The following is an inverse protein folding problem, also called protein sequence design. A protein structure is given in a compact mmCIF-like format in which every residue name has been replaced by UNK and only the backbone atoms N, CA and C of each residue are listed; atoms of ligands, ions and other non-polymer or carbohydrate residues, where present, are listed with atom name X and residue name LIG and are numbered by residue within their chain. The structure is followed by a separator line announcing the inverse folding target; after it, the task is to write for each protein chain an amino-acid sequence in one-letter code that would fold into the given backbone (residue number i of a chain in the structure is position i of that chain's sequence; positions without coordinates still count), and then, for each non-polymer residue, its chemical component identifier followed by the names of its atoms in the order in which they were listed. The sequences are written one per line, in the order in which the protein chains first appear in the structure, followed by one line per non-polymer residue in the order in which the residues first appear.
data_IF_258815599509
#
_entry.id   IF_258815599509
#
_cell.length_a   1.000
_cell.length_b   1.000
_cell.length_c   1.000
_cell.angle_alpha   90.00
_cell.angle_beta   90.00
_cell.angle_gamma   90.00
#
_symmetry.space_group_name_H-M   'P 1'
#
loop_
_entity.id
_entity.type
_entity.pdbx_description
1 polymer ?
#
# COMPACT_ATOMS: atom_id res chain seq x y z
N UNK A 1 15.07 4.52 58.15
CA UNK A 1 16.19 4.55 57.54
C UNK A 1 16.35 3.06 56.73
N UNK A 2 16.19 3.21 55.68
CA UNK A 2 16.45 3.95 54.39
C UNK A 2 15.40 3.88 53.22
N UNK A 3 14.95 4.36 52.62
CA UNK A 3 14.25 4.49 51.32
C UNK A 3 15.77 4.44 50.19
N UNK A 4 15.06 3.30 49.46
CA UNK A 4 15.56 3.24 47.56
C UNK A 4 14.86 3.50 47.14
N UNK A 5 14.34 3.97 46.81
CA UNK A 5 13.13 4.56 45.26
C UNK A 5 14.60 4.18 44.15
N UNK A 6 14.09 3.49 43.25
CA UNK A 6 15.15 2.87 42.38
C UNK A 6 13.97 4.20 41.55
N UNK A 7 14.61 5.43 41.17
CA UNK A 7 13.85 5.82 39.93
C UNK A 7 14.82 5.09 39.06
N UNK A 8 13.63 4.81 38.01
CA UNK A 8 14.12 4.42 37.01
C UNK A 8 13.65 5.47 35.85
N UNK A 9 14.48 6.48 35.47
CA UNK A 9 14.42 7.85 35.17
C UNK A 9 14.23 7.26 33.66
N UNK A 10 13.27 7.43 33.23
CA UNK A 10 12.94 8.09 31.74
C UNK A 10 13.83 8.62 31.12
N UNK A 11 15.18 8.52 30.47
CA UNK A 11 16.28 8.72 29.78
C UNK A 11 15.80 8.16 28.48
N UNK A 12 14.62 8.12 28.07
CA UNK A 12 14.20 7.75 26.81
C UNK A 12 15.03 8.90 26.07
N UNK A 13 15.97 8.47 25.55
CA UNK A 13 16.41 8.48 24.28
C UNK A 13 16.19 10.38 23.51
N UNK A 14 16.66 11.16 24.30
CA UNK A 14 16.68 12.36 23.60
C UNK A 14 17.94 12.96 22.66
N UNK A 15 18.76 11.74 22.34
CA UNK A 15 20.09 11.88 21.72
C UNK A 15 19.72 11.48 20.32
N UNK A 16 18.73 10.52 19.94
CA UNK A 16 18.25 9.93 18.61
C UNK A 16 17.56 10.96 17.64
N UNK A 17 16.77 12.27 18.17
CA UNK A 17 16.11 13.11 17.72
C UNK A 17 16.86 13.77 17.02
N UNK A 18 18.38 13.96 16.66
CA UNK A 18 18.85 14.24 16.19
C UNK A 18 18.53 15.45 14.51
N UNK A 19 17.71 15.94 14.69
CA UNK A 19 17.04 17.38 13.72
C UNK A 19 16.46 16.28 12.66
N UNK A 20 15.28 15.70 12.81
CA UNK A 20 14.83 15.13 12.03
C UNK A 20 13.78 15.96 12.02
N UNK A 21 13.18 16.97 11.75
CA UNK A 21 12.69 18.09 11.46
C UNK A 21 13.36 18.86 10.46
N UNK A 22 14.79 19.20 10.74
CA UNK A 22 15.07 20.12 9.99
C UNK A 22 16.00 19.54 9.01
N UNK A 23 16.29 18.20 8.80
CA UNK A 23 16.31 17.25 7.58
C UNK A 23 15.40 17.09 6.72
N UNK A 24 14.16 16.82 7.10
CA UNK A 24 13.30 16.64 6.30
C UNK A 24 13.11 17.93 5.28
N UNK A 25 13.22 19.15 6.04
CA UNK A 25 13.14 20.31 5.50
C UNK A 25 13.63 20.69 4.64
N UNK A 26 14.90 20.12 5.32
CA UNK A 26 16.47 20.42 3.92
C UNK A 26 15.82 19.31 2.26
N UNK A 27 15.48 18.08 2.79
CA UNK A 27 14.91 17.19 1.75
C UNK A 27 13.79 17.87 0.95
N UNK A 28 12.66 18.15 1.73
CA UNK A 28 11.40 19.22 1.30
C UNK A 28 12.12 20.48 0.00
N UNK A 29 13.58 21.10 0.80
CA UNK A 29 14.05 22.42 -0.64
C UNK A 29 14.46 22.06 -1.64
N UNK A 30 14.82 20.08 -1.52
CA UNK A 30 15.80 19.68 -2.40
C UNK A 30 15.11 19.75 -3.88
N UNK A 31 15.50 19.70 -5.27
CA UNK A 31 14.72 19.68 -6.61
C UNK A 31 14.07 18.32 -6.14
N UNK A 32 15.00 17.09 -6.11
CA UNK A 32 14.21 15.95 -6.20
C UNK A 32 13.85 15.76 -5.09
N UNK A 33 13.14 16.20 -4.38
CA UNK A 33 13.16 15.46 -2.57
C UNK A 33 14.39 14.86 -2.09
N UNK A 34 13.81 13.70 -1.45
CA UNK A 34 14.17 12.51 -1.04
C UNK A 34 15.17 11.90 -1.77
N UNK A 35 14.55 12.10 -3.31
CA UNK A 35 15.38 11.20 -4.17
C UNK A 35 16.53 11.99 -4.99
N UNK A 36 17.64 11.13 -5.66
CA UNK A 36 18.56 11.12 -5.75
C UNK A 36 18.39 10.85 -7.79
N UNK A 37 19.57 10.94 -8.59
CA UNK A 37 19.24 10.61 -9.86
C UNK A 37 18.75 9.89 -9.89
N UNK A 38 18.13 9.44 -10.97
CA UNK A 38 17.84 8.13 -11.93
C UNK A 38 18.80 7.25 -12.29
N UNK A 39 19.01 5.91 -11.83
CA UNK A 39 20.20 5.38 -12.13
C UNK A 39 19.55 4.00 -12.84
N UNK A 40 20.57 3.74 -13.84
CA UNK A 40 20.81 2.39 -14.33
C UNK A 40 21.15 1.00 -13.25
N UNK A 41 20.52 0.45 -12.75
CA UNK A 41 21.59 -0.88 -11.54
C UNK A 41 21.88 -1.91 -12.90
N UNK A 42 23.37 -2.27 -12.47
CA UNK A 42 23.88 -3.47 -12.91
C UNK A 42 24.45 -3.56 -11.83
N UNK A 43 24.91 -5.35 -12.28
CA UNK A 43 25.42 -6.27 -11.34
C UNK A 43 26.91 -5.86 -10.72
N UNK A 44 27.49 -5.27 -11.48
CA UNK A 44 28.77 -4.49 -11.01
C UNK A 44 29.07 -2.85 -10.79
N UNK A 45 28.31 -2.10 -11.07
CA UNK A 45 27.87 -0.58 -10.89
C UNK A 45 26.74 -0.36 -11.01
N UNK A 46 26.56 1.04 -10.76
CA UNK A 46 25.23 2.07 -11.38
C UNK A 46 25.86 2.95 -11.82
N UNK A 47 25.14 3.42 -12.93
CA UNK A 47 25.37 5.08 -13.73
C UNK A 47 23.93 5.43 -13.98
N UNK A 48 23.99 6.54 -13.47
CA UNK A 48 22.79 7.99 -14.04
C UNK A 48 22.31 7.22 -15.86
N UNK A 49 20.78 7.63 -15.60
CA UNK A 49 20.40 7.66 -16.85
C UNK A 49 20.81 8.69 -18.20
N UNK A 50 21.66 8.16 -18.89
CA UNK A 50 21.75 9.29 -20.12
C UNK A 50 21.52 8.90 -21.21
N UNK A 51 21.55 9.38 -22.36
CA UNK A 51 21.17 8.60 -23.92
C UNK A 51 22.11 7.64 -24.71
N UNK A 52 23.27 7.28 -23.70
CA UNK A 52 23.84 6.54 -24.41
C UNK A 52 24.90 5.49 -23.88
N UNK A 53 24.22 5.87 -21.99
CA UNK A 53 24.76 5.02 -21.00
C UNK A 53 24.45 3.40 -21.46
N UNK A 54 25.24 2.51 -20.86
CA UNK A 54 24.74 1.13 -20.67
C UNK A 54 24.97 0.25 -18.91
N UNK A 55 24.72 -0.45 -18.42
CA UNK A 55 24.38 -0.82 -16.58
C UNK A 55 25.87 -1.50 -16.96
N UNK A 56 26.60 -1.33 -15.73
CA UNK A 56 27.75 -2.09 -15.79
C UNK A 56 27.49 -3.49 -15.70
N UNK A 57 28.02 -4.57 -15.74
CA UNK A 57 27.62 -6.05 -16.15
C UNK A 57 26.02 -6.03 -16.28
N UNK A 58 25.45 -7.31 -15.90
CA UNK A 58 24.15 -7.13 -16.27
C UNK A 58 23.05 -6.53 -15.29
N UNK A 59 22.14 -6.07 -16.43
CA UNK A 59 21.46 -4.95 -16.13
C UNK A 59 20.63 -5.76 -15.26
N UNK A 60 19.89 -4.64 -14.36
CA UNK A 60 18.82 -5.48 -13.29
C UNK A 60 17.62 -4.24 -13.30
N UNK A 61 17.99 -3.17 -12.92
CA UNK A 61 16.51 -2.44 -12.87
C UNK A 61 17.10 -0.66 -13.12
N UNK A 62 16.05 -0.05 -13.45
CA UNK A 62 16.05 1.70 -13.62
C UNK A 62 15.27 1.84 -12.50
N UNK A 63 16.10 2.66 -11.51
CA UNK A 63 15.01 3.76 -10.35
C UNK A 63 15.86 4.76 -9.81
N UNK A 64 15.26 5.74 -8.89
CA UNK A 64 15.67 6.59 -8.05
C UNK A 64 16.05 6.27 -6.74
N UNK A 65 17.15 6.41 -6.51
CA UNK A 65 17.72 5.78 -4.94
C UNK A 65 17.75 7.66 -3.82
N UNK A 66 17.44 6.43 -2.87
CA UNK A 66 17.51 7.74 -1.69
C UNK A 66 18.48 8.69 -1.74
N UNK A 67 18.62 10.08 -1.85
CA UNK A 67 19.71 10.95 -1.48
C UNK A 67 20.36 10.51 -0.41
N UNK A 68 21.17 11.07 -0.26
CA UNK A 68 22.07 11.53 1.15
C UNK A 68 21.46 11.48 2.46
N UNK A 69 20.36 12.71 2.44
CA UNK A 69 19.81 13.40 4.06
C UNK A 69 18.81 12.33 4.11
N UNK A 70 18.23 11.66 2.66
CA UNK A 70 17.24 10.68 3.14
C UNK A 70 17.83 9.25 3.67
N UNK A 71 18.98 8.88 3.32
CA UNK A 71 19.58 7.68 3.52
C UNK A 71 20.02 7.83 5.42
N UNK A 72 20.49 9.31 5.52
CA UNK A 72 21.16 10.30 6.63
C UNK A 72 19.42 10.04 7.69
N UNK A 73 18.73 10.22 7.32
CA UNK A 73 17.40 9.82 7.96
C UNK A 73 17.16 8.53 8.39
N UNK A 74 16.79 7.75 7.54
CA UNK A 74 16.73 5.87 7.46
C UNK A 74 17.93 5.71 8.42
N UNK A 75 19.36 5.49 8.63
CA UNK A 75 20.18 5.08 9.32
C UNK A 75 20.10 5.94 10.52
N UNK A 76 19.77 7.45 10.79
CA UNK A 76 20.04 7.90 12.51
C UNK A 76 18.75 7.73 12.79
N UNK A 77 17.73 8.28 12.13
CA UNK A 77 16.15 8.14 12.84
C UNK A 77 15.21 7.27 12.58
N UNK A 78 15.71 5.85 12.00
CA UNK A 78 15.30 4.88 11.23
C UNK A 78 13.69 5.57 10.53
N UNK A 79 13.94 6.69 10.27
CA UNK A 79 12.70 7.21 9.03
C UNK A 79 12.75 7.27 7.77
N UNK A 80 12.16 6.58 7.41
CA UNK A 80 12.44 6.24 5.59
C UNK A 80 11.10 7.34 4.94
N UNK A 81 11.90 7.86 3.91
CA UNK A 81 11.42 8.53 3.13
C UNK A 81 11.97 8.25 1.98
N UNK A 82 10.89 9.05 0.39
CA UNK A 82 11.22 8.54 -0.77
C UNK A 82 11.31 6.77 -1.26
N UNK A 83 10.33 6.12 -0.92
CA UNK A 83 9.94 4.79 -0.61
C UNK A 83 9.51 4.29 -1.82
N UNK A 84 10.22 2.79 -2.48
CA UNK A 84 10.41 2.75 -4.03
C UNK A 84 10.33 0.76 -3.72
N UNK A 85 9.59 0.39 -4.73
CA UNK A 85 10.14 -1.43 -4.36
C UNK A 85 10.95 -1.70 -4.85
N UNK A 86 11.49 -1.34 -6.08
CA UNK A 86 12.96 -1.57 -6.81
C UNK A 86 14.52 -1.35 -5.37
N UNK A 87 14.43 -0.06 -4.96
CA UNK A 87 15.47 0.37 -4.34
C UNK A 87 14.95 0.15 -2.83
N UNK A 88 14.14 -0.26 -2.28
CA UNK A 88 14.31 -0.51 -0.76
C UNK A 88 14.38 -2.31 -0.52
N UNK A 89 13.68 -3.16 -2.02
CA UNK A 89 13.66 -5.14 -1.61
C UNK A 89 15.49 -4.58 -1.88
N UNK A 90 16.15 -3.91 -3.17
CA UNK A 90 17.40 -4.29 -3.32
C UNK A 90 18.26 -3.98 -1.71
N UNK A 91 18.40 -2.83 -1.45
CA UNK A 91 18.89 -2.16 -0.67
C UNK A 91 19.17 -3.38 0.80
N UNK A 92 17.72 -4.03 0.46
CA UNK A 92 17.61 -4.75 2.02
C UNK A 92 18.38 -6.08 1.53
N UNK A 93 18.33 -6.54 0.76
CA UNK A 93 19.43 -7.74 -0.20
C UNK A 93 20.90 -7.01 0.22
N UNK A 94 21.23 -6.16 0.09
CA UNK A 94 22.67 -5.70 -0.10
C UNK A 94 23.27 -5.63 1.59
N UNK A 95 22.65 -5.33 2.14
CA UNK A 95 22.64 -5.32 3.69
C UNK A 95 22.78 -6.69 4.22
N UNK A 96 21.52 -7.45 4.12
CA UNK A 96 21.42 -8.62 4.87
C UNK A 96 21.98 -9.67 4.25
N UNK A 97 22.23 -9.90 2.87
CA UNK A 97 23.06 -10.73 2.17
C UNK A 97 24.53 -10.47 1.87
N UNK A 98 24.56 -9.06 1.43
CA UNK A 98 26.00 -8.99 0.89
C UNK A 98 26.53 -8.02 2.02
N UNK A 99 26.33 -7.68 3.20
CA UNK A 99 26.50 -6.76 4.15
C UNK A 99 27.14 -5.55 3.59
N UNK A 100 26.68 -5.07 2.09
CA UNK A 100 26.97 -3.67 1.46
C UNK A 100 25.41 -3.32 0.66
N UNK A 101 24.79 -2.66 1.94
CA UNK A 101 23.61 -2.15 1.65
C UNK A 101 23.48 -1.28 -0.05
N UNK A 102 24.57 -0.23 0.30
CA UNK A 102 24.24 0.82 -1.05
C UNK A 102 25.61 0.27 -2.33
N UNK A 103 25.84 -1.21 -2.00
CA UNK A 103 26.41 -1.49 -3.20
C UNK A 103 25.85 -2.07 -4.77
N UNK A 104 26.03 -2.89 -5.28
CA UNK A 104 25.78 -3.35 -6.17
C UNK A 104 26.41 -4.95 -6.42
N UNK A 105 25.33 -6.07 -6.91
CA UNK A 105 25.40 -7.13 -6.97
C UNK A 105 24.37 -7.87 -7.66
N UNK A 106 24.25 -9.17 -8.08
CA UNK A 106 23.60 -10.80 -8.36
C UNK A 106 22.78 -10.32 -7.63
N UNK A 107 21.29 -10.42 -8.00
CA UNK A 107 19.82 -10.42 -7.84
C UNK A 107 19.82 -12.21 -6.56
N UNK A 108 19.71 -12.33 -5.38
CA UNK A 108 19.77 -13.54 -4.86
C UNK A 108 18.44 -13.03 -3.97
N UNK A 109 17.11 -14.07 -4.62
CA UNK A 109 16.21 -13.83 -3.39
C UNK A 109 15.94 -14.50 -2.44
N UNK A 110 16.48 -16.28 -3.07
CA UNK A 110 16.42 -17.31 -2.18
C UNK A 110 17.36 -16.84 -0.95
N UNK A 111 18.39 -16.00 -0.73
CA UNK A 111 19.29 -15.67 0.12
C UNK A 111 18.70 -14.82 1.25
N UNK A 112 17.74 -13.55 0.51
CA UNK A 112 17.36 -12.71 0.69
C UNK A 112 15.81 -12.89 1.94
N UNK A 113 14.91 -14.26 1.17
CA UNK A 113 14.24 -14.81 1.82
C UNK A 113 14.72 -15.58 3.52
N UNK A 114 15.94 -16.44 3.10
CA UNK A 114 16.49 -17.13 4.71
C UNK A 114 16.73 -15.84 5.24
N UNK A 115 17.15 -14.73 5.04
CA UNK A 115 17.53 -13.58 5.83
C UNK A 115 16.45 -13.11 6.56
N UNK A 116 15.26 -13.00 6.03
CA UNK A 116 13.73 -12.62 6.59
C UNK A 116 13.61 -12.32 8.31
N UNK A 117 13.95 -13.42 8.93
CA UNK A 117 14.34 -13.17 10.65
C UNK A 117 14.58 -12.45 11.02
N UNK A 118 16.39 -12.05 10.32
CA UNK A 118 17.25 -10.67 10.41
C UNK A 118 16.71 -9.40 10.38
N UNK A 119 16.07 -9.25 9.13
CA UNK A 119 15.67 -8.44 8.23
C UNK A 119 13.80 -7.68 8.71
N UNK A 120 13.17 -8.78 9.27
CA UNK A 120 11.88 -8.28 9.96
C UNK A 120 11.80 -6.44 10.81
N UNK A 121 12.79 -6.08 11.42
CA UNK A 121 12.56 -4.76 12.16
C UNK A 121 12.88 -4.29 11.09
N UNK A 122 13.45 -4.36 10.62
CA UNK A 122 14.19 -2.96 9.43
C UNK A 122 12.59 -3.03 8.41
N UNK A 123 11.89 -4.10 8.28
CA UNK A 123 11.25 -4.25 6.93
C UNK A 123 10.04 -3.79 7.52
N UNK A 124 9.55 -4.32 8.72
CA UNK A 124 8.53 -3.52 9.04
C UNK A 124 8.02 -1.80 9.57
N UNK A 125 9.40 -1.48 10.03
CA UNK A 125 9.93 0.17 9.87
C UNK A 125 9.14 1.17 8.78
N UNK A 126 10.05 0.09 7.54
CA UNK A 126 10.36 0.58 5.86
C UNK A 126 8.89 0.51 5.73
N UNK A 127 7.76 -0.29 5.69
CA UNK A 127 6.42 -0.31 5.34
C UNK A 127 5.60 0.39 6.35
N UNK A 128 6.11 0.58 7.39
CA UNK A 128 4.78 1.94 8.11
C UNK A 128 5.71 3.00 7.39
N UNK A 129 6.88 3.72 7.42
CA UNK A 129 6.92 4.84 6.81
C UNK A 129 6.80 4.83 5.35
N UNK A 130 6.52 4.17 4.64
CA UNK A 130 6.01 3.92 3.56
C UNK A 130 4.35 4.43 3.33
N UNK A 131 3.82 3.50 3.94
CA UNK A 131 2.05 3.70 3.89
C UNK A 131 1.87 5.04 4.68
N UNK A 132 2.70 5.81 5.48
CA UNK A 132 3.03 7.10 6.07
C UNK A 132 3.10 8.13 5.30
N UNK A 133 4.37 8.03 4.77
CA UNK A 133 4.28 8.35 2.98
C UNK A 133 3.41 9.15 2.39
N UNK A 134 2.91 7.57 1.61
CA UNK A 134 2.30 7.59 0.78
C UNK A 134 0.50 8.60 1.24
N UNK A 135 0.29 7.98 2.76
CA UNK A 135 -0.70 9.18 3.02
C UNK A 135 -0.44 10.62 3.14
N UNK A 136 0.73 11.02 3.62
CA UNK A 136 0.96 12.48 3.14
C UNK A 136 1.27 12.81 1.95
N UNK A 137 1.71 12.11 0.95
CA UNK A 137 1.99 12.35 -0.12
C UNK A 137 0.84 13.08 -1.22
N UNK A 138 -0.34 11.94 -0.59
CA UNK A 138 -1.76 12.17 -1.11
C UNK A 138 -2.53 13.09 -0.22
N UNK A 139 -2.39 13.31 0.71
CA UNK A 139 -3.51 14.11 1.65
C UNK A 139 -2.62 15.63 1.48
N UNK A 140 -1.36 16.05 1.30
CA UNK A 140 -0.53 17.15 1.59
C UNK A 140 -0.22 17.38 -0.44
N UNK A 141 -0.95 17.59 -1.22
CA UNK A 141 -0.02 17.50 -2.76
C UNK A 141 0.20 18.73 -3.02
N UNK A 142 0.10 19.78 -2.50
CA UNK A 142 0.78 20.91 -2.62
C UNK A 142 2.23 20.94 -2.47
N UNK A 143 2.72 20.31 -0.93
CA UNK A 143 3.97 20.47 -0.17
C UNK A 143 5.01 19.91 -1.11
N UNK A 144 6.45 20.68 -0.82
CA UNK A 144 7.36 20.14 -2.18
C UNK A 144 7.95 18.73 -2.01
N UNK A 145 7.50 18.00 -1.08
CA UNK A 145 7.91 16.26 -0.88
C UNK A 145 6.63 15.54 -1.97
N UNK A 146 5.36 15.70 -1.70
CA UNK A 146 4.42 15.38 -3.05
C UNK A 146 5.02 15.81 -4.53
N UNK A 147 5.08 17.20 -4.30
CA UNK A 147 5.81 17.21 -5.34
C UNK A 147 6.97 16.44 -6.38
N UNK A 148 8.04 16.11 -5.45
CA UNK A 148 8.95 15.70 -5.93
C UNK A 148 9.23 14.10 -6.03
N UNK A 149 7.55 13.35 -5.54
CA UNK A 149 7.18 12.64 -6.08
C UNK A 149 6.67 12.44 -7.90
N UNK A 150 6.68 13.42 -8.30
CA UNK A 150 5.73 13.76 -9.56
C UNK A 150 7.22 14.11 -10.81
N UNK A 151 8.38 14.80 -9.75
CA UNK A 151 9.64 14.68 -10.46
C UNK A 151 10.71 13.89 -10.52
N UNK A 152 10.65 12.42 -9.92
CA UNK A 152 11.42 12.00 -9.36
C UNK A 152 11.91 11.14 -10.76
N UNK A 153 11.15 11.34 -11.51
CA UNK A 153 11.71 10.78 -12.97
C UNK A 153 10.52 9.12 -13.18
N UNK A 154 10.25 8.65 -14.76
CA UNK A 154 9.75 7.03 -14.31
C UNK A 154 10.61 5.90 -13.79
N UNK A 155 10.72 5.74 -12.88
CA UNK A 155 11.11 4.01 -12.37
C UNK A 155 10.54 3.44 -13.23
N UNK A 156 11.20 2.45 -14.29
CA UNK A 156 9.94 1.62 -15.41
C UNK A 156 8.82 0.97 -14.37
N UNK A 157 7.79 1.15 -14.81
CA UNK A 157 6.65 0.57 -13.90
C UNK A 157 6.69 -0.72 -13.92
N UNK A 158 7.15 -1.52 -14.84
CA UNK A 158 7.38 -3.10 -14.78
C UNK A 158 8.38 -3.37 -13.92
N UNK A 159 9.29 -2.40 -13.61
CA UNK A 159 10.46 -3.12 -12.82
C UNK A 159 9.57 -2.40 -11.11
N UNK A 160 8.91 -1.64 -10.84
CA UNK A 160 8.48 -1.31 -9.65
C UNK A 160 7.64 -2.98 -9.49
N UNK A 161 6.50 -3.00 -10.31
CA UNK A 161 5.65 -4.13 -10.35
C UNK A 161 6.47 -5.44 -10.06
N UNK A 162 7.34 -5.97 -10.76
CA UNK A 162 7.99 -6.96 -10.50
C UNK A 162 8.86 -7.04 -9.17
N UNK A 163 9.43 -6.07 -8.72
CA UNK A 163 10.06 -5.41 -6.87
C UNK A 163 8.73 -5.61 -6.53
N UNK A 164 7.98 -5.43 -6.44
CA UNK A 164 6.50 -5.23 -5.37
C UNK A 164 6.11 -6.77 -4.92
N UNK A 165 5.90 -7.68 -6.13
CA UNK A 165 5.86 -9.16 -5.44
C UNK A 165 7.09 -9.47 -5.11
N UNK A 166 8.76 -9.28 -5.21
CA UNK A 166 9.56 -9.77 -4.36
C UNK A 166 9.52 -9.14 -3.28
N UNK A 167 9.43 -7.58 -3.16
CA UNK A 167 9.20 -7.03 -1.65
C UNK A 167 8.06 -7.93 -1.15
N UNK A 168 6.71 -8.21 -1.43
CA UNK A 168 5.78 -8.30 -0.24
C UNK A 168 6.15 -10.18 -0.31
N UNK A 169 6.59 -10.71 -0.91
CA UNK A 169 6.84 -12.44 -0.76
C UNK A 169 7.64 -12.42 0.53
N UNK A 170 9.06 -11.42 0.56
CA UNK A 170 10.15 -10.96 1.44
C UNK A 170 9.37 -10.74 2.83
N UNK A 171 8.57 -9.59 2.64
CA UNK A 171 7.96 -9.01 3.74
C UNK A 171 6.89 -9.83 4.45
N UNK A 172 6.37 -10.33 4.06
CA UNK A 172 5.60 -11.42 4.10
C UNK A 172 5.89 -12.41 4.85
N UNK A 173 7.37 -12.72 4.30
CA UNK A 173 8.16 -13.93 5.39
C UNK A 173 8.91 -13.48 6.79
N UNK A 174 8.81 -12.46 6.36
CA UNK A 174 9.96 -11.70 7.52
C UNK A 174 8.84 -11.46 8.98
N UNK A 175 7.31 -11.24 8.66
CA UNK A 175 5.97 -11.32 9.69
C UNK A 175 6.20 -11.95 11.20
N UNK A 176 6.42 -11.46 12.08
CA UNK A 176 7.22 -12.32 13.00
C UNK A 176 5.76 -11.79 14.64
N UNK A 177 4.69 -10.41 14.41
CA UNK A 177 3.33 -10.31 14.95
C UNK A 177 2.83 -10.14 14.20
N UNK A 178 1.52 -10.34 15.00
CA UNK A 178 -0.14 -10.47 14.09
C UNK A 178 0.18 -8.90 13.15
N UNK A 179 0.05 -7.68 14.29
CA UNK A 179 0.17 -6.37 13.74
C UNK A 179 1.25 -6.24 12.78
N UNK A 180 1.89 -6.67 12.81
CA UNK A 180 3.06 -5.85 11.03
C UNK A 180 2.29 -6.17 10.33
N UNK A 181 1.26 -7.39 10.06
CA UNK A 181 0.43 -7.64 8.82
C UNK A 181 -0.49 -6.44 8.17
N UNK A 182 -1.01 -5.54 9.19
CA UNK A 182 -2.02 -4.75 9.01
C UNK A 182 -1.11 -3.64 8.13
N UNK A 183 -0.11 -3.06 8.34
CA UNK A 183 0.73 -2.04 6.97
C UNK A 183 1.46 -2.66 6.02
N UNK A 184 0.89 -4.12 5.71
CA UNK A 184 1.44 -4.36 4.13
C UNK A 184 0.41 -4.71 3.90
N UNK A 185 -0.53 -4.66 4.43
CA UNK A 185 -2.17 -4.71 4.03
C UNK A 185 -2.66 -3.63 3.31
N UNK A 186 -2.18 -2.63 4.04
CA UNK A 186 -2.63 -1.16 3.91
C UNK A 186 -1.65 -0.60 2.32
N UNK A 187 -0.19 -1.21 2.31
CA UNK A 187 0.69 -1.17 1.41
C UNK A 187 0.14 -1.59 0.08
N UNK A 188 -0.08 -2.97 0.72
CA UNK A 188 -0.75 -3.71 -1.10
C UNK A 188 -2.13 -2.94 -1.58
N UNK A 189 -3.34 -2.46 -0.38
CA UNK A 189 -4.58 -1.75 -0.88
C UNK A 189 -4.06 -0.32 -1.70
N UNK A 190 -3.28 0.55 -1.20
CA UNK A 190 -2.94 1.87 -1.59
C UNK A 190 -2.13 1.74 -2.70
N UNK A 191 -1.51 0.17 -3.36
CA UNK A 191 -0.61 0.04 -4.55
C UNK A 191 -0.98 -0.59 -5.18
N UNK A 192 -0.58 0.13 -6.49
CA UNK A 192 -0.93 -0.84 -7.97
C UNK A 192 0.07 -1.62 -8.31
N UNK A 193 -0.33 -3.39 -7.52
CA UNK A 193 0.85 -4.13 -7.34
C UNK A 193 0.38 -5.57 -8.81
N UNK A 194 -0.61 -5.58 -9.02
CA UNK A 194 -1.49 -6.08 -9.81
C UNK A 194 -1.05 -6.42 -11.25
N UNK A 195 -0.42 -7.10 -11.97
CA UNK A 195 -0.61 -7.25 -12.72
C UNK A 195 -1.44 -6.57 -14.26
N UNK A 196 -1.22 -5.60 -14.59
CA UNK A 196 -2.57 -5.17 -15.54
C UNK A 196 -1.79 -5.14 -16.76
N UNK A 197 -1.14 -5.33 -17.86
CA UNK A 197 -1.23 -5.31 -19.28
C UNK A 197 -2.18 -4.02 -19.72
N UNK A 198 -3.71 -3.58 -19.08
CA UNK A 198 -4.06 -2.95 -19.26
C UNK A 198 -3.76 -1.92 -18.63
N UNK A 199 -3.21 -1.65 -17.35
CA UNK A 199 -1.91 -0.32 -16.61
C UNK A 199 -1.21 -0.08 -17.84
N UNK A 200 -0.49 -0.86 -18.17
CA UNK A 200 0.86 -0.71 -19.01
C UNK A 200 0.68 0.04 -20.15
N UNK A 201 -1.01 -0.40 -21.02
CA UNK A 201 -1.31 0.69 -22.06
C UNK A 201 -1.66 1.97 -21.71
N UNK A 202 -2.48 2.28 -20.61
CA UNK A 202 -2.62 3.51 -19.95
C UNK A 202 -1.77 4.32 -19.98
N UNK A 203 -0.38 3.65 -19.16
CA UNK A 203 0.84 4.74 -19.06
C UNK A 203 1.70 4.99 -20.67
N UNK A 204 1.50 3.94 -21.35
CA UNK A 204 2.10 4.05 -22.58
C UNK A 204 1.03 5.60 -23.63
N UNK A 205 -0.29 5.13 -23.37
CA UNK A 205 -1.48 5.85 -24.13
C UNK A 205 -1.11 7.45 -23.37
N UNK A 206 -0.79 7.64 -21.96
CA UNK A 206 -0.63 9.00 -21.49
C UNK A 206 0.99 9.53 -21.84
N UNK A 207 1.70 8.53 -21.70
CA UNK A 207 2.79 9.42 -22.11
C UNK A 207 2.95 9.89 -24.03
N UNK A 208 2.61 8.75 -24.77
CA UNK A 208 2.15 9.51 -26.47
C UNK A 208 1.44 10.67 -26.24
N UNK A 209 0.54 11.19 -25.55
CA UNK A 209 -0.12 11.93 -25.83
C UNK A 209 0.56 13.15 -25.11
N UNK A 210 1.11 13.02 -24.09
CA UNK A 210 1.79 13.86 -23.34
C UNK A 210 2.96 14.62 -24.18
N UNK A 211 3.86 13.43 -25.10
CA UNK A 211 4.63 13.83 -26.24
C UNK A 211 4.62 14.41 -27.33
N UNK A 212 3.64 14.12 -27.90
CA UNK A 212 2.34 14.73 -29.00
C UNK A 212 2.03 16.31 -28.67
N UNK A 213 1.69 16.46 -27.35
CA UNK A 213 0.85 17.75 -26.94
C UNK A 213 2.21 18.73 -26.66
N UNK A 214 3.60 18.32 -26.02
CA UNK A 214 4.48 18.93 -25.90
C UNK A 214 4.95 19.41 -27.45
N UNK A 215 5.23 18.53 -28.37
CA UNK A 215 5.29 18.87 -29.67
C UNK A 215 4.95 20.02 -30.18
N UNK A 216 3.85 19.75 -30.22
CA UNK A 216 2.31 20.90 -30.58
C UNK A 216 2.42 21.96 -29.97
N UNK A 217 2.30 21.95 -28.89
CA UNK A 217 2.39 23.43 -28.25
C UNK A 217 3.25 24.40 -27.62
N UNK A 218 4.40 23.09 -27.28
CA UNK A 218 5.59 23.47 -26.35
C UNK A 218 5.56 23.08 -24.81
N UNK A 219 6.49 23.13 -24.44
CA UNK A 219 7.02 22.86 -22.74
C UNK A 219 6.47 23.40 -21.66
N UNK A 220 6.14 25.05 -22.21
CA UNK A 220 5.48 26.03 -21.44
C UNK A 220 4.48 26.37 -21.09
N UNK A 221 4.07 25.60 -22.21
CA UNK A 221 2.03 25.80 -22.48
C UNK A 221 1.12 24.74 -20.99
N UNK A 222 0.35 25.61 -20.27
CA UNK A 222 0.04 25.28 -19.23
C UNK A 222 -0.39 24.41 -19.21
N UNK A 223 -2.02 23.54 -20.26
CA UNK A 223 -2.56 22.65 -20.52
C UNK A 223 -1.17 21.44 -20.54
N UNK A 224 0.03 21.82 -21.31
CA UNK A 224 1.36 20.55 -21.25
C UNK A 224 1.70 20.22 -20.13
N UNK A 225 2.00 21.15 -18.81
CA UNK A 225 2.37 21.28 -17.88
C UNK A 225 1.48 20.50 -16.86
N UNK A 226 -0.12 20.68 -17.17
CA UNK A 226 -0.74 19.66 -16.21
C UNK A 226 -0.91 18.70 -16.97
N UNK A 227 -1.04 18.43 -18.03
CA UNK A 227 -0.94 16.98 -18.66
C UNK A 227 0.56 16.09 -18.14
N UNK A 228 1.74 16.77 -18.10
CA UNK A 228 2.49 16.16 -17.38
C UNK A 228 2.81 15.45 -16.24
N UNK A 229 1.93 16.51 -15.09
CA UNK A 229 1.38 16.49 -13.59
C UNK A 229 0.42 14.90 -13.69
N UNK A 230 -0.16 14.92 -14.75
CA UNK A 230 -1.58 13.78 -14.65
C UNK A 230 -0.69 12.41 -15.25
N UNK A 231 0.33 12.57 -16.47
CA UNK A 231 1.38 11.28 -16.49
C UNK A 231 2.10 10.92 -15.35
N UNK A 232 3.11 12.00 -14.60
CA UNK A 232 3.31 11.20 -13.64
C UNK A 232 2.71 11.10 -12.27
N UNK A 233 1.76 11.43 -12.40
CA UNK A 233 0.54 10.51 -11.32
C UNK A 233 -0.24 9.41 -11.89
N UNK A 234 -0.59 9.11 -13.26
CA UNK A 234 -0.73 7.56 -13.60
C UNK A 234 0.54 6.73 -13.46
N UNK A 235 2.00 7.42 -14.18
CA UNK A 235 3.04 6.67 -13.77
C UNK A 235 3.31 5.84 -12.12
N UNK A 236 3.74 7.17 -11.17
CA UNK A 236 3.84 7.09 -9.90
C UNK A 236 3.26 6.81 -9.26
N UNK A 237 2.11 7.65 -8.94
CA UNK A 237 1.02 7.53 -8.06
C UNK A 237 0.15 7.42 -8.17
N UNK A 238 -0.27 5.93 -8.91
CA UNK A 238 -1.89 5.92 -9.73
C UNK A 238 -2.46 5.41 -8.20
N UNK A 239 -4.04 6.45 -8.16
CA UNK A 239 -4.93 5.75 -6.79
C UNK A 239 -6.02 6.09 -7.83
N UNK A 240 -7.76 5.62 -7.32
CA UNK A 240 -8.58 5.96 -8.03
C UNK A 240 -9.09 7.49 -8.04
N UNK A 241 -8.41 8.43 -7.93
CA UNK A 241 -8.71 10.10 -7.25
C UNK A 241 -7.94 10.70 -8.90
N UNK A 242 -7.15 9.53 -9.96
CA UNK A 242 -6.30 10.15 -11.15
C UNK A 242 -7.81 10.04 -12.22
N UNK A 243 -8.69 9.54 -11.88
CA UNK A 243 -10.26 9.79 -12.78
C UNK A 243 -10.64 10.86 -12.48
N UNK A 244 -10.68 11.66 -11.35
CA UNK A 244 -10.60 12.77 -10.99
C UNK A 244 -10.07 13.51 -11.85
N UNK A 245 -8.96 13.34 -11.46
CA UNK A 245 -7.66 14.65 -12.14
C UNK A 245 -7.93 14.73 -13.71
N UNK A 246 -8.27 13.38 -14.19
CA UNK A 246 -8.62 13.33 -15.95
C UNK A 246 -9.88 14.05 -16.12
N UNK A 247 -11.22 14.14 -15.77
CA UNK A 247 -12.08 14.91 -15.19
C UNK A 247 -11.94 16.41 -15.37
N UNK A 248 -11.19 16.66 -14.52
CA UNK A 248 -10.73 18.32 -13.96
C UNK A 248 -10.08 18.89 -15.44
N UNK A 249 -9.11 18.06 -15.53
CA UNK A 249 -8.42 18.45 -16.90
C UNK A 249 -8.94 18.90 -18.19
N UNK A 250 -10.05 17.58 -18.59
CA UNK A 250 -10.63 18.40 -19.80
C UNK A 250 -11.43 19.15 -19.41
N UNK A 251 -12.04 19.35 -18.06
CA UNK A 251 -13.06 20.96 -17.88
C UNK A 251 -11.85 21.96 -17.59
N UNK A 252 -11.00 22.25 -17.54
CA UNK A 252 -9.80 23.22 -17.94
C UNK A 252 -8.93 23.53 -18.35
N UNK A 253 -9.28 22.59 -19.26
CA UNK A 253 -8.70 22.85 -20.81
C UNK A 253 -9.37 22.33 -22.47
N UNK A 254 -10.85 22.97 -22.17
CA UNK A 254 -12.34 22.87 -23.30
C UNK A 254 -11.16 22.94 -24.69
N UNK A 255 -10.27 23.88 -24.95
CA UNK A 255 -10.00 24.11 -26.00
C UNK A 255 -8.85 23.11 -26.50
N UNK A 256 -8.21 22.25 -25.58
CA UNK A 256 -7.22 21.19 -26.28
C UNK A 256 -8.38 19.56 -26.43
N UNK A 257 -9.78 19.89 -26.50
CA UNK A 257 -10.41 18.36 -25.75
C UNK A 257 -10.62 17.85 -27.08
N UNK A 258 -10.34 18.45 -28.39
CA UNK A 258 -10.47 17.49 -29.69
C UNK A 258 -9.16 17.01 -29.38
N UNK A 259 -7.97 16.94 -29.47
CA UNK A 259 -6.45 16.69 -29.38
C UNK A 259 -6.31 15.38 -28.19
N UNK A 260 -7.53 15.32 -26.93
CA UNK A 260 -6.68 15.30 -26.15
C UNK A 260 -8.08 14.02 -25.34
N UNK A 261 -9.21 14.44 -25.58
CA UNK A 261 -10.54 13.62 -24.98
C UNK A 261 -10.49 12.30 -25.46
N UNK A 262 -10.63 11.82 -26.69
CA UNK A 262 -10.32 10.57 -26.72
C UNK A 262 -9.71 9.79 -26.34
N UNK A 263 -8.48 9.96 -25.72
CA UNK A 263 -7.42 9.33 -25.28
C UNK A 263 -7.68 9.42 -23.68
N UNK A 264 -7.95 10.44 -23.39
CA UNK A 264 -8.47 10.45 -21.86
C UNK A 264 -9.28 9.81 -21.37
N UNK A 265 -10.69 9.79 -21.94
CA UNK A 265 -11.97 8.51 -21.97
C UNK A 265 -11.43 7.38 -22.01
N UNK A 266 -10.31 7.01 -23.07
CA UNK A 266 -10.29 5.25 -22.99
C UNK A 266 -9.01 5.50 -21.78
N UNK A 267 -8.36 5.87 -21.23
CA UNK A 267 -7.50 5.96 -19.98
C UNK A 267 -8.55 5.67 -18.86
N UNK A 268 -9.59 6.48 -18.62
CA UNK A 268 -10.85 6.73 -17.42
C UNK A 268 -11.10 5.33 -17.37
N UNK A 269 -11.79 4.52 -18.57
CA UNK A 269 -12.40 3.17 -18.51
C UNK A 269 -11.18 2.25 -18.52
N UNK A 270 -10.00 2.69 -18.85
CA UNK A 270 -9.27 1.61 -18.21
C UNK A 270 -8.64 1.16 -16.70
N UNK A 271 -8.39 2.72 -16.17
CA UNK A 271 -8.49 2.95 -15.12
C UNK A 271 -9.99 2.67 -13.83
N UNK A 272 -11.04 2.90 -14.34
CA UNK A 272 -12.49 2.29 -13.96
C UNK A 272 -12.28 1.01 -14.04
N UNK A 273 -11.62 -0.10 -14.55
CA UNK A 273 -12.31 -1.25 -15.02
C UNK A 273 -11.08 -1.72 -13.99
N UNK A 274 -9.52 -1.51 -13.72
CA UNK A 274 -8.79 -1.69 -12.97
C UNK A 274 -8.96 -1.52 -11.55
N UNK A 275 -9.70 -0.70 -11.10
CA UNK A 275 -10.17 -0.09 -9.53
C UNK A 275 -11.18 -0.82 -9.49
N UNK A 276 -12.46 -1.47 -10.27
CA UNK A 276 -13.60 -1.74 -10.43
C UNK A 276 -13.60 -3.64 -9.54
N UNK A 277 -13.26 -3.74 -8.35
CA UNK A 277 -13.36 -5.05 -7.86
C UNK A 277 -14.49 -5.33 -7.81
N UNK A 278 -14.47 -6.81 -8.47
CA UNK A 278 -15.65 -7.57 -8.47
C UNK A 278 -15.26 -8.99 -8.05
N UNK A 279 -16.57 -10.57 -8.26
CA UNK A 279 -16.21 -11.83 -8.24
C UNK A 279 -15.41 -12.29 -8.88
N UNK A 280 -15.21 -11.96 -10.64
CA UNK A 280 -14.81 -12.13 -11.55
C UNK A 280 -12.90 -12.09 -10.99
N UNK A 281 -12.34 -11.13 -10.62
CA UNK A 281 -10.96 -10.67 -10.67
C UNK A 281 -11.27 -11.50 -9.17
N UNK A 282 -11.59 -11.68 -7.90
CA UNK A 282 -11.49 -12.37 -7.13
C UNK A 282 -11.04 -14.09 -7.48
N UNK A 283 -12.17 -14.90 -7.90
CA UNK A 283 -11.77 -15.66 -8.71
C UNK A 283 -10.62 -16.14 -9.55
N UNK A 284 -10.13 -14.88 -10.28
CA UNK A 284 -8.96 -15.26 -11.25
C UNK A 284 -7.60 -15.46 -10.03
N UNK A 285 -7.98 -14.19 -9.02
CA UNK A 285 -6.53 -14.55 -7.90
C UNK A 285 -6.94 -15.93 -6.85
N UNK A 286 -7.85 -15.80 -6.97
CA UNK A 286 -7.85 -17.72 -6.14
C UNK A 286 -7.66 -18.60 -6.89
N UNK A 287 -7.19 -18.68 -8.16
CA UNK A 287 -6.78 -19.63 -9.09
C UNK A 287 -5.05 -19.51 -8.89
N UNK A 288 -4.87 -18.43 -9.22
CA UNK A 288 -3.31 -18.07 -8.72
C UNK A 288 -2.89 -19.21 -7.56
N UNK A 289 -3.43 -18.42 -6.44
CA UNK A 289 -3.20 -18.42 -5.04
C UNK A 289 -3.04 -20.32 -4.97
N UNK A 290 -4.55 -20.87 -5.84
CA UNK A 290 -4.38 -22.38 -5.34
C UNK A 290 -6.20 -21.79 -3.89
N UNK A 291 -6.61 -21.18 -4.08
CA UNK A 291 -7.56 -20.97 -2.81
C UNK A 291 -8.90 -21.61 -3.50
N UNK A 292 -9.02 -22.56 -3.84
CA UNK A 292 -10.17 -23.47 -4.24
C UNK A 292 -11.78 -23.04 -3.06
N UNK A 293 -11.83 -22.65 -1.86
CA UNK A 293 -12.83 -22.48 -1.01
C UNK A 293 -13.42 -20.84 -1.54
N UNK A 294 -12.42 -19.86 -2.08
CA UNK A 294 -12.55 -19.13 -2.19
C UNK A 294 -12.95 -18.62 -3.93
N UNK A 295 -12.32 -19.61 -4.40
CA UNK A 295 -12.70 -19.42 -6.00
C UNK A 295 -14.36 -19.85 -6.12
N UNK A 296 -14.55 -21.14 -5.15
CA UNK A 296 -15.82 -21.02 -5.20
C UNK A 296 -16.67 -20.40 -4.57
N UNK A 297 -17.16 -19.63 -3.68
CA UNK A 297 -17.57 -18.67 -2.91
C UNK A 297 -17.68 -17.63 -4.21
N UNK A 298 -16.82 -17.09 -4.62
CA UNK A 298 -16.91 -15.97 -5.52
C UNK A 298 -17.21 -16.13 -6.57
N UNK A 299 -17.28 -17.67 -7.09
CA UNK A 299 -18.19 -18.00 -8.34
C UNK A 299 -19.44 -17.54 -8.06
N UNK A 300 -19.67 -18.68 -6.92
CA UNK A 300 -21.36 -18.77 -6.53
C UNK A 300 -22.14 -16.84 -6.62
N UNK A 301 -21.20 -16.04 -6.02
CA UNK A 301 -21.59 -14.91 -5.78
C UNK A 301 -21.97 -13.78 -7.13
N UNK A 302 -20.49 -14.10 -8.29
CA UNK A 302 -20.93 -13.90 -9.74
C UNK A 302 -22.40 -14.50 -9.93
N UNK A 303 -22.28 -15.17 -10.04
CA UNK A 303 -23.53 -16.07 -10.96
C UNK A 303 -24.60 -15.89 -10.25
N UNK A 304 -24.73 -15.65 -8.94
CA UNK A 304 -26.43 -15.42 -7.92
C UNK A 304 -26.45 -14.12 -7.38
N UNK A 305 -25.33 -13.10 -7.62
CA UNK A 305 -25.07 -12.18 -7.01
C UNK A 305 -25.09 -12.12 -5.22
N UNK A 306 -25.23 -10.77 -4.66
CA UNK A 306 -24.64 -10.84 -3.50
C UNK A 306 -25.92 -11.20 -3.02
N UNK A 307 -25.58 -12.48 -1.78
CA UNK A 307 -25.99 -12.29 -0.39
C UNK A 307 -25.51 -12.40 0.80
N UNK A 308 -26.20 -12.65 1.82
CA UNK A 308 -25.55 -12.64 3.75
C UNK A 308 -24.72 -13.87 3.31
N UNK A 309 -25.53 -15.02 3.15
CA UNK A 309 -24.67 -16.21 3.12
C UNK A 309 -24.06 -16.35 2.00
N UNK A 310 -23.51 -16.07 0.90
CA UNK A 310 -22.19 -15.92 0.14
C UNK A 310 -21.12 -14.95 0.31
N UNK A 311 -21.49 -13.72 1.09
CA UNK A 311 -20.89 -12.52 1.99
C UNK A 311 -19.96 -12.87 2.96
N UNK A 312 -20.66 -14.22 3.49
CA UNK A 312 -19.96 -14.82 4.95
C UNK A 312 -19.06 -15.90 4.32
N UNK A 313 -19.56 -16.93 3.56
CA UNK A 313 -18.63 -18.03 2.81
C UNK A 313 -17.61 -17.74 2.45
N UNK A 314 -17.27 -16.21 1.53
CA UNK A 314 -16.46 -15.87 0.81
C UNK A 314 -15.55 -14.94 2.25
N UNK A 315 -15.79 -14.27 2.84
CA UNK A 315 -15.46 -13.74 4.05
C UNK A 315 -14.38 -14.74 4.95
N UNK A 316 -15.26 -15.88 4.89
CA UNK A 316 -14.43 -16.73 6.24
C UNK A 316 -13.52 -18.27 5.43
N UNK A 317 -13.66 -17.97 4.17
CA UNK A 317 -13.14 -18.42 3.14
C UNK A 317 -11.16 -17.51 3.19
N UNK A 318 -11.43 -15.94 3.34
CA UNK A 318 -10.19 -15.13 3.14
C UNK A 318 -9.96 -15.19 4.82
N UNK A 319 -10.33 -15.09 5.59
CA UNK A 319 -9.94 -15.61 7.14
C UNK A 319 -8.75 -16.86 6.97
N UNK A 320 -9.22 -18.07 6.43
CA UNK A 320 -8.30 -18.99 6.27
C UNK A 320 -6.96 -18.98 5.60
N UNK A 321 -7.25 -18.02 4.60
CA UNK A 321 -6.24 -17.65 3.79
C UNK A 321 -5.20 -16.56 5.07
N UNK A 322 -5.43 -15.86 5.13
CA UNK A 322 -4.91 -15.01 6.49
C UNK A 322 -4.45 -15.58 7.44
N UNK A 323 -4.60 -16.70 7.66
CA UNK A 323 -4.51 -17.71 8.93
C UNK A 323 -3.04 -18.35 8.01
N UNK A 324 -3.64 -18.74 6.90
CA UNK A 324 -2.38 -19.60 5.94
C UNK A 324 -0.76 -18.74 5.87
N UNK A 325 -1.60 -17.32 5.82
CA UNK A 325 -0.13 -16.38 5.80
C UNK A 325 0.68 -16.33 6.69
N UNK A 326 0.20 -16.58 7.82
CA UNK A 326 0.97 -16.15 9.04
C UNK A 326 1.28 -17.59 9.72
N UNK A 327 0.87 -18.84 9.62
CA UNK A 327 1.72 -20.07 9.40
C UNK A 327 2.47 -20.59 8.43
N UNK A 328 3.04 -19.97 7.62
CA UNK A 328 3.43 -20.62 6.31
C UNK A 328 2.83 -21.28 5.84
N UNK A 329 1.45 -21.64 5.26
CA UNK A 329 0.60 -22.27 4.77
C UNK A 329 0.30 -21.78 3.24
N UNK A 330 1.19 -20.54 3.20
CA UNK A 330 1.01 -20.15 1.69
C UNK A 330 2.57 -20.47 0.90
N UNK A 331 2.87 -20.91 0.44
CA UNK A 331 4.45 -20.71 -0.57
C UNK A 331 4.78 -19.49 -0.82
N UNK A 332 5.93 -19.71 -0.49
CA UNK A 332 6.68 -17.93 -0.58
C UNK A 332 6.18 -17.29 -1.71
N UNK A 333 6.63 -17.82 -3.10
CA UNK A 333 6.64 -17.20 -4.35
C UNK A 333 5.12 -16.83 -4.53
N UNK A 334 4.01 -16.97 -3.71
CA UNK A 334 2.40 -16.94 -3.67
C UNK A 334 1.94 -16.35 -2.15
N UNK A 335 2.66 -15.68 -1.76
CA UNK A 335 2.39 -15.11 -0.59
C UNK A 335 1.76 -13.14 -1.11
N UNK A 336 2.33 -12.50 -2.25
CA UNK A 336 2.13 -11.70 -2.84
C UNK A 336 0.54 -11.57 -3.35
N UNK A 337 0.39 -12.65 -4.34
CA UNK A 337 -1.17 -13.15 -4.97
C UNK A 337 -2.10 -13.22 -3.69
N UNK A 338 -1.59 -13.86 -2.90
CA UNK A 338 -2.52 -14.35 -1.51
C UNK A 338 -2.97 -12.82 -0.99
N UNK A 339 -2.41 -11.62 -0.56
CA UNK A 339 -2.16 -10.54 0.03
C UNK A 339 -3.22 -10.20 -1.09
N UNK A 340 -2.88 -9.54 -2.67
CA UNK A 340 -3.45 -9.60 -3.66
C UNK A 340 -5.09 -9.68 -3.28
N UNK A 341 -5.29 -11.19 -3.53
CA UNK A 341 -6.79 -11.50 -3.11
C UNK A 341 -7.73 -11.46 -2.01
N UNK A 342 -6.76 -11.43 -0.83
CA UNK A 342 -7.08 -10.60 0.77
C UNK A 342 -8.29 -9.36 0.18
N UNK A 343 -6.69 -8.17 -0.13
CA UNK A 343 -6.92 -7.06 -0.09
C UNK A 343 -8.68 -6.81 -1.43
N UNK A 344 -8.50 -7.80 -2.50
CA UNK A 344 -9.46 -7.51 -3.57
C UNK A 344 -10.73 -7.83 -2.86
N UNK A 345 -10.80 -9.12 -2.35
CA UNK A 345 -11.61 -9.38 -2.00
C UNK A 345 -12.85 -8.82 -0.89
N UNK A 346 -11.63 -8.16 0.19
CA UNK A 346 -12.31 -7.05 1.37
C UNK A 346 -12.68 -6.26 0.31
N UNK A 347 -12.16 -5.59 -0.41
CA UNK A 347 -12.64 -4.27 -1.07
C UNK A 347 -14.01 -4.39 -1.43
N UNK A 348 -14.26 -5.92 -1.90
CA UNK A 348 -15.65 -6.03 -2.77
C UNK A 348 -16.65 -6.44 -1.69
N UNK A 349 -16.25 -7.30 -0.30
CA UNK A 349 -17.48 -7.48 0.51
C UNK A 349 -17.82 -6.17 1.13
N UNK A 350 -16.75 -5.14 1.57
CA UNK A 350 -16.84 -3.96 2.18
C UNK A 350 -17.91 -3.31 1.56
N UNK A 351 -17.52 -3.15 0.18
CA UNK A 351 -18.81 -2.60 -0.87
C UNK A 351 -20.15 -2.72 -0.63
N UNK A 352 -20.29 -4.22 -0.96
CA UNK A 352 -21.73 -4.51 -1.16
C UNK A 352 -22.24 -4.79 0.78
N UNK A 353 -21.77 -4.96 1.83
CA UNK A 353 -21.78 -4.85 2.93
C UNK A 353 -22.48 -3.64 2.77
N UNK A 354 -21.70 -2.46 2.64
CA UNK A 354 -22.43 -1.29 3.33
C UNK A 354 -23.34 -0.64 2.13
N UNK A 355 -23.57 -1.52 1.57
CA UNK A 355 -25.05 -1.35 0.82
C UNK A 355 -26.50 -2.28 1.17
N UNK A 356 -26.00 -2.65 1.89
CA UNK A 356 -27.45 -3.22 2.51
C UNK A 356 -28.19 -2.08 3.12
N UNK A 357 -29.61 -2.18 3.36
CA UNK A 357 -30.42 -1.14 3.44
C UNK A 357 -30.86 -1.75 5.16
N UNK A 358 -31.07 -2.64 5.59
CA UNK A 358 -31.34 -3.51 6.43
C UNK A 358 -31.01 -4.48 7.05
N UNK A 359 -30.27 -4.70 8.22
CA UNK A 359 -29.80 -6.33 9.00
C UNK A 359 -30.62 -7.26 9.21
N UNK A 360 -31.26 -8.12 8.72
CA UNK A 360 -31.72 -9.05 8.67
C UNK A 360 -31.66 -10.34 9.21
N UNK A 361 -30.25 -10.57 9.64
CA UNK A 361 -29.77 -11.74 9.84
C UNK A 361 -28.42 -11.10 10.72
N UNK A 362 -27.60 -12.20 11.72
CA UNK A 362 -26.09 -11.80 12.59
C UNK A 362 -24.86 -12.19 11.20
N UNK A 363 -25.52 -12.75 9.84
CA UNK A 363 -24.47 -13.18 8.95
C UNK A 363 -23.49 -11.69 8.15
N UNK A 364 -24.30 -10.70 8.30
CA UNK A 364 -22.86 -9.62 7.58
C UNK A 364 -22.13 -8.91 8.97
N UNK A 365 -22.74 -9.63 10.06
CA UNK A 365 -21.74 -8.81 11.53
C UNK A 365 -21.09 -9.97 11.29
N UNK A 366 -20.68 -11.15 11.04
CA UNK A 366 -19.88 -12.19 11.40
C UNK A 366 -18.70 -12.10 9.79
N UNK A 367 -19.33 -11.73 8.81
CA UNK A 367 -18.51 -11.41 7.57
C UNK A 367 -17.62 -10.46 7.73
N UNK A 368 -18.29 -9.02 8.40
CA UNK A 368 -17.38 -8.14 9.00
C UNK A 368 -16.34 -8.25 9.96
N UNK A 369 -16.41 -9.15 10.87
CA UNK A 369 -15.49 -9.97 11.89
C UNK A 369 -14.82 -10.44 11.36
N UNK A 370 -14.81 -11.37 10.67
CA UNK A 370 -14.04 -12.12 9.37
C UNK A 370 -13.23 -11.27 8.54
N UNK A 371 -13.41 -10.21 7.85
CA UNK A 371 -12.72 -8.74 7.04
C UNK A 371 -11.69 -7.88 8.23
N UNK A 372 -12.28 -7.55 9.37
CA UNK A 372 -11.80 -7.13 10.42
C UNK A 372 -10.01 -8.17 10.67
N UNK A 373 -10.23 -9.40 10.81
CA UNK A 373 -9.37 -10.45 10.97
C UNK A 373 -8.16 -10.37 9.70
N UNK A 374 -9.01 -10.31 8.53
CA UNK A 374 -8.34 -10.25 6.63
C UNK A 374 -7.14 -9.08 6.56
N UNK A 375 -8.09 -7.95 7.45
CA UNK A 375 -7.27 -6.91 7.20
C UNK A 375 -6.11 -6.31 7.89
N UNK A 376 -6.13 -7.26 9.02
CA UNK A 376 -5.05 -7.14 10.29
C UNK A 376 -5.17 -6.03 11.47
N UNK A 377 -6.89 -6.32 11.92
CA UNK A 377 -7.08 -5.09 12.50
C UNK A 377 -7.52 -5.82 13.68
N UNK A 378 -7.12 -7.31 13.58
CA UNK A 378 -7.26 -8.56 15.05
C UNK A 378 -6.53 -9.28 15.05
N UNK A 379 -5.78 -9.70 15.83
CA UNK A 379 -4.85 -11.01 16.18
C UNK A 379 -5.81 -12.51 16.25
N UNK A 380 -5.29 -13.45 15.35
CA UNK A 380 -5.92 -14.67 15.61
C UNK A 380 -6.62 -14.89 16.90
N UNK A 381 -6.36 -15.10 18.02
CA UNK A 381 -7.37 -15.11 19.28
C UNK A 381 -8.09 -14.37 19.38
N UNK A 382 -8.65 -13.08 18.88
CA UNK A 382 -9.54 -11.73 18.78
C UNK A 382 -10.30 -12.56 18.04
N UNK A 383 -9.96 -12.68 17.21
CA UNK A 383 -10.94 -13.24 15.79
C UNK A 383 -11.73 -14.26 16.15
N UNK A 384 -11.04 -15.61 16.24
CA UNK A 384 -12.05 -16.56 17.35
C UNK A 384 -12.61 -16.24 17.82
N UNK A 385 -12.67 -16.02 19.37
CA UNK A 385 -13.21 -15.11 20.17
C UNK A 385 -14.64 -14.36 19.29
N UNK A 386 -14.62 -13.10 18.92
CA UNK A 386 -15.49 -12.70 18.20
C UNK A 386 -16.18 -12.89 17.25
N UNK A 387 -15.71 -14.32 16.71
CA UNK A 387 -16.73 -14.94 15.31
C UNK A 387 -17.19 -15.98 16.19
N UNK A 388 -16.89 -16.81 17.35
CA UNK A 388 -17.52 -17.40 17.96
C UNK A 388 -19.23 -16.76 18.79
N UNK A 389 -18.51 -15.60 19.46
CA UNK A 389 -19.17 -14.78 20.41
C UNK A 389 -20.67 -14.56 18.79
N UNK A 390 -20.28 -13.78 17.68
CA UNK A 390 -21.34 -13.58 16.91
C UNK A 390 -22.19 -14.63 16.61
N UNK A 391 -21.21 -15.69 16.68
CA UNK A 391 -21.66 -16.85 15.94
C UNK A 391 -22.70 -17.29 16.97
N UNK A 392 -22.98 -17.39 17.95
CA UNK A 392 -23.45 -17.52 19.08
C UNK A 392 -25.28 -16.64 19.53
N UNK A 393 -24.93 -15.41 19.07
CA UNK A 393 -25.65 -14.57 19.19
C UNK A 393 -27.06 -14.67 19.03
N UNK A 394 -27.88 -14.36 19.66
CA UNK A 394 -29.54 -14.84 19.52
C UNK A 394 -30.43 -13.93 18.58
N UNK A 395 -29.66 -12.77 17.91
CA UNK A 395 -30.52 -11.52 17.24
C UNK A 395 -29.06 -10.69 16.48
N UNK A 396 -29.44 -9.87 15.68
CA UNK A 396 -28.51 -9.38 15.08
C UNK A 396 -28.44 -8.38 16.05
N UNK A 397 -29.06 -7.05 16.73
CA UNK A 397 -28.75 -6.25 17.18
C UNK A 397 -27.94 -6.91 18.50
N UNK A 398 -27.87 -8.20 19.10
CA UNK A 398 -27.04 -8.92 20.03
C UNK A 398 -25.56 -8.98 19.51
N UNK A 399 -25.62 -9.36 18.08
CA UNK A 399 -24.28 -9.56 17.50
C UNK A 399 -23.97 -8.09 17.17
N UNK A 400 -24.56 -7.10 16.67
CA UNK A 400 -24.04 -5.75 16.74
C UNK A 400 -23.66 -4.99 18.28
N UNK A 401 -24.00 -5.26 18.88
CA UNK A 401 -23.61 -5.07 20.53
C UNK A 401 -22.08 -5.53 20.86
N UNK A 402 -21.41 -5.89 19.73
CA UNK A 402 -20.10 -6.58 20.51
C UNK A 402 -19.03 -5.70 19.14
N UNK A 403 -19.66 -4.89 18.83
CA UNK A 403 -18.62 -3.65 17.82
C UNK A 403 -18.27 -3.02 18.41
N UNK A 404 -18.39 -2.29 19.51
CA UNK A 404 -17.56 -1.49 20.58
C UNK A 404 -16.38 -1.62 20.91
N UNK A 405 -16.62 -2.57 21.00
CA UNK A 405 -15.38 -3.84 21.70
C UNK A 405 -14.36 -4.20 20.40
N UNK A 406 -15.10 -4.63 19.68
CA UNK A 406 -14.25 -4.91 18.53
C UNK A 406 -13.05 -3.60 17.81
N UNK A 407 -14.21 -1.98 18.19
CA UNK A 407 -13.46 -1.03 17.52
C UNK A 407 -12.43 -0.65 18.61
N UNK A 408 -12.54 -0.55 19.45
CA UNK A 408 -11.62 -0.59 20.66
C UNK A 408 -10.33 -1.19 20.60
N UNK A 409 -10.32 -2.54 20.45
CA UNK A 409 -9.40 -3.73 19.95
C UNK A 409 -8.35 -3.55 18.68
N UNK A 410 -9.32 -2.65 17.67
CA UNK A 410 -8.86 -2.62 16.48
C UNK A 410 -7.57 -1.19 16.62
N UNK A 411 -8.41 -0.56 16.88
CA UNK A 411 -7.53 1.04 17.35
C UNK A 411 -6.54 0.48 17.95
N UNK A 412 -6.64 0.22 18.91
CA UNK A 412 -5.35 -0.52 19.76
C UNK A 412 -3.96 -1.01 18.60
N UNK A 413 -4.64 -1.84 18.01
CA UNK A 413 -3.93 -2.75 17.15
C UNK A 413 -3.48 -1.81 15.90
N UNK A 414 -4.28 -0.80 14.90
CA UNK A 414 -3.51 0.14 14.89
C UNK A 414 -2.88 1.38 15.20
N UNK A 415 -2.33 1.57 16.32
CA UNK A 415 -1.73 2.30 17.18
C UNK A 415 -0.90 1.15 17.24
N UNK A 416 -0.43 0.50 17.62
CA UNK A 416 0.78 -0.83 17.93
C UNK A 416 1.64 -1.01 16.35
N UNK A 417 0.59 -1.08 15.34
CA UNK A 417 0.87 -1.31 13.65
C UNK A 417 1.48 -0.12 13.04
N UNK A 418 1.19 0.97 13.47
CA UNK A 418 2.07 2.12 13.14
C UNK A 418 2.98 3.30 13.94
N UNK A 419 3.11 2.82 15.09
CA UNK A 419 4.00 3.28 16.57
C UNK A 419 5.72 2.47 16.03
N UNK A 420 6.32 3.27 16.39
CA UNK A 420 6.55 5.00 16.38
C UNK A 420 6.61 6.01 15.15
N UNK A 421 6.07 5.82 14.32
CA UNK A 421 7.02 5.59 12.69
C UNK A 421 5.76 7.06 12.88
N UNK A 422 4.43 6.38 13.25
CA UNK A 422 3.46 8.02 13.22
C UNK A 422 3.55 8.79 13.96
N UNK A 423 4.08 9.13 15.22
CA UNK A 423 4.88 10.22 16.08
C UNK A 423 5.78 10.65 15.86
N UNK A 424 6.42 10.51 14.85
CA UNK A 424 7.76 10.77 14.01
C UNK A 424 7.26 11.48 12.76
N UNK A 425 6.10 11.10 12.27
CA UNK A 425 5.66 11.67 10.89
C UNK A 425 4.53 12.96 11.21
N UNK A 426 3.86 13.01 12.86
CA UNK A 426 3.25 14.00 13.64
C UNK A 426 3.87 14.96 13.87
N UNK A 427 5.44 14.86 14.16
CA UNK A 427 6.16 15.97 14.72
C UNK A 427 6.31 16.81 13.95
N UNK A 428 6.51 16.48 12.14
CA UNK A 428 6.79 16.86 10.90
C UNK A 428 5.32 17.90 10.37
N UNK A 429 4.27 17.46 10.61
CA UNK A 429 3.14 17.74 10.14
C UNK A 429 2.02 17.04 10.63
N UNK A 430 1.30 18.14 11.56
CA UNK A 430 0.94 17.53 12.66
C UNK A 430 -0.71 16.94 12.53
N UNK A 431 -1.26 17.39 11.01
CA UNK A 431 -2.60 16.77 10.56
C UNK A 431 -2.27 15.00 9.50
N UNK A 432 -0.87 15.11 10.19
CA UNK A 432 -0.93 13.21 10.08
C UNK A 432 -1.50 12.44 10.83
N UNK A 433 -2.29 13.47 12.35
CA UNK A 433 -2.68 12.50 13.13
C UNK A 433 -4.04 12.27 12.53
N UNK A 434 -4.80 12.45 11.39
CA UNK A 434 -5.75 11.92 11.05
C UNK A 434 -5.75 10.72 10.51
N UNK A 435 -3.86 10.82 10.09
CA UNK A 435 -3.94 9.53 9.20
C UNK A 435 -4.65 7.47 9.91
N UNK A 436 -5.29 7.66 11.12
CA UNK A 436 -5.73 6.60 11.62
C UNK A 436 -7.22 6.84 11.22
N UNK A 437 -7.60 8.14 11.28
CA UNK A 437 -9.30 8.40 10.90
C UNK A 437 -9.47 7.80 9.75
N UNK A 438 -8.48 8.17 8.76
CA UNK A 438 -8.64 7.95 7.34
C UNK A 438 -8.26 6.49 7.19
N UNK A 439 -7.45 5.52 8.00
CA UNK A 439 -7.10 4.46 7.71
C UNK A 439 -8.62 3.64 8.30
N UNK A 440 -9.13 3.88 9.10
CA UNK A 440 -10.20 3.15 9.71
C UNK A 440 -11.32 3.42 9.10
N UNK A 441 -11.72 4.74 8.12
CA UNK A 441 -12.58 5.11 7.14
C UNK A 441 -12.40 4.04 5.82
N UNK A 442 -11.27 3.98 5.21
CA UNK A 442 -11.40 3.22 4.52
C UNK A 442 -11.31 1.80 4.32
N UNK A 443 -11.45 1.10 5.93
CA UNK A 443 -11.57 -0.04 6.28
C UNK A 443 -12.83 -1.09 6.86
N UNK A 444 -12.51 -2.16 7.05
CA UNK A 444 -13.96 -2.82 7.52
C UNK A 444 -14.65 -2.48 8.79
N UNK A 445 -13.91 -1.84 9.72
CA UNK A 445 -14.18 -1.09 10.75
C UNK A 445 -15.22 0.32 10.30
N UNK A 446 -15.05 1.06 9.31
CA UNK A 446 -16.23 1.54 8.89
C UNK A 446 -17.66 0.89 8.15
N UNK A 447 -17.14 0.15 7.56
CA UNK A 447 -18.46 -0.91 7.36
C UNK A 447 -18.97 -1.72 8.25
N UNK A 448 -18.40 -1.64 9.63
CA UNK A 448 -18.88 -2.39 10.74
C UNK A 448 -19.48 -0.93 11.15
N UNK A 449 -19.29 -0.08 11.58
CA UNK A 449 -20.24 1.20 11.95
C UNK A 449 -21.15 1.38 11.28
N UNK A 450 -21.11 1.10 9.65
CA UNK A 450 -22.20 1.49 8.66
C UNK A 450 -23.20 0.30 8.99
N UNK A 451 -22.98 -0.52 9.58
CA UNK A 451 -23.79 -2.12 10.05
C UNK A 451 -25.13 -2.28 10.99
N UNK A 452 -23.89 -1.35 12.35
CA UNK A 452 -24.55 -1.48 13.48
C UNK A 452 -25.53 -0.16 13.07
N UNK A 453 -25.25 0.65 12.35
CA UNK A 453 -26.93 1.89 12.21
C UNK A 453 -28.29 1.43 11.33
N UNK A 454 -27.84 -0.33 11.26
CA UNK A 454 -29.00 -0.80 10.41
C UNK A 454 -29.82 -1.96 10.89
N UNK A 455 -29.98 -2.31 12.31
CA UNK A 455 -30.01 -3.12 13.07
C UNK A 455 -31.51 -1.92 13.09
N UNK A 456 -32.82 -2.75 13.66
CA UNK A 456 -33.99 -2.09 13.40
C UNK A 456 -34.15 -2.37 15.15
#
# INVERSE_FOLDING_TARGET
MKNFIAAVLLLVSFNAQADLAGTFKKIQNTYKGPFSLNYMQGTLGRVPIRESEVAPGVFQFQSAFRNDMARELATQNDFYVGNLFTTNYYELMGKYVYGNQYGSYVLNHGALLAAAPQASAQTASIVRHWVLERHYVTFFPNNKHAASFTLRGVSGAEFEQEYAYYFFNFALTAVTEDFQFLPLFVLAKSSPIADASSLERARTMIANLYDSMKMQYGDQDSAVKALYQLRNTIHNQISPDVINQINTYLNNYPRYASSTRGTLTQIQDILRAYFNVGPKRITDLAKKVGATNVQVAAEGLAKNGFSSQGGLALSQALAEIRTALSTNGIAADKKTDALLLLSSASQYLNKELSNLKVLETKLPVQAVVNLLYVEGFLIKDNWDYFSSEVAASASPAAAVAMIPDLADIANDTLNQAFQPALDQWVSLEPKMQYFIDNTIKSSALNTASLIAKKVK
#
